data_IF_339447925336
#
_entry.id   IF_339447925336
#
_cell.length_a   1.000
_cell.length_b   1.000
_cell.length_c   1.000
_cell.angle_alpha   90.00
_cell.angle_beta   90.00
_cell.angle_gamma   90.00
#
_symmetry.space_group_name_H-M   'P 1'
#
loop_
_entity.id
_entity.type
_entity.pdbx_description
1 polymer ?
#
# COMPACT_ATOMS: atom_id res chain seq x y z
N UNK A 1 11.02 6.71 -14.64
CA UNK A 1 9.65 6.21 -14.19
C UNK A 1 9.65 6.72 -12.78
N UNK A 2 8.80 7.30 -12.17
CA UNK A 2 8.23 7.54 -10.20
C UNK A 2 7.48 6.56 -10.23
N UNK A 3 8.45 4.68 -9.65
CA UNK A 3 7.82 4.17 -9.23
C UNK A 3 6.99 4.52 -8.14
N UNK A 4 5.58 4.67 -8.35
CA UNK A 4 4.55 5.31 -7.45
C UNK A 4 4.41 4.12 -6.59
N UNK A 5 4.59 4.34 -5.04
CA UNK A 5 4.63 3.46 -3.86
C UNK A 5 3.18 3.18 -4.02
N UNK A 6 3.38 1.98 -4.09
CA UNK A 6 2.12 0.94 -3.95
C UNK A 6 1.24 1.11 -2.33
N UNK A 7 -0.17 1.53 -2.49
CA UNK A 7 -0.68 1.42 -1.65
C UNK A 7 -1.03 0.30 -0.90
N UNK A 8 -1.24 -0.17 0.61
CA UNK A 8 -1.34 -1.49 0.99
C UNK A 8 -2.88 -1.78 0.29
N UNK A 9 -2.99 -3.46 0.68
CA UNK A 9 -4.02 -4.22 -0.15
C UNK A 9 -5.56 -3.85 0.61
N UNK A 10 -5.47 -3.55 1.36
CA UNK A 10 -6.55 -3.04 2.55
C UNK A 10 -7.13 -1.09 2.24
N UNK A 11 -5.77 -0.97 1.96
CA UNK A 11 -6.20 0.79 1.63
C UNK A 11 -6.62 0.94 0.34
N UNK A 12 -6.48 -0.14 -0.65
CA UNK A 12 -6.82 0.00 -2.05
C UNK A 12 -7.85 -0.41 -1.86
N UNK A 13 -8.57 -1.76 -1.19
CA UNK A 13 -10.23 -2.39 -1.42
C UNK A 13 -10.92 -1.22 -1.17
N UNK A 14 -10.32 -0.65 0.28
CA UNK A 14 -11.16 0.77 0.76
C UNK A 14 -11.16 2.15 0.26
N UNK A 15 -10.31 1.87 -1.35
CA UNK A 15 -10.40 3.32 -2.28
C UNK A 15 -9.65 4.58 -0.60
N UNK A 16 -9.10 4.21 0.14
CA UNK A 16 -8.94 5.58 0.64
C UNK A 16 -6.86 5.33 0.73
N UNK A 17 -6.84 6.75 0.91
CA UNK A 17 -5.41 7.54 1.13
C UNK A 17 -4.40 6.15 2.21
N UNK A 18 -3.21 5.71 1.45
CA UNK A 18 -2.47 4.98 2.27
C UNK A 18 -1.15 6.10 2.42
N UNK A 19 -1.37 6.24 4.14
CA UNK A 19 0.12 6.49 4.45
C UNK A 19 1.05 5.54 4.48
N UNK A 20 1.82 5.32 3.80
CA UNK A 20 3.13 4.39 4.02
C UNK A 20 4.33 5.36 4.99
N UNK A 21 4.69 4.20 5.97
CA UNK A 21 5.67 4.85 6.57
C UNK A 21 6.94 4.35 6.05
N UNK A 22 7.87 5.32 6.71
CA UNK A 22 9.60 5.54 5.58
C UNK A 22 9.68 3.77 5.90
N UNK A 23 10.50 3.48 4.52
CA UNK A 23 11.73 2.39 4.26
C UNK A 23 12.39 1.80 5.71
N UNK A 24 13.04 2.27 6.10
CA UNK A 24 13.77 1.87 7.11
C UNK A 24 12.50 1.95 8.71
N UNK A 25 11.46 1.76 8.78
CA UNK A 25 11.05 1.03 9.78
C UNK A 25 10.60 -0.01 10.09
N UNK A 26 11.27 -0.67 11.47
CA UNK A 26 10.95 -2.19 11.01
C UNK A 26 9.31 -2.26 11.06
N UNK A 27 8.46 -1.93 11.51
CA UNK A 27 6.71 -1.89 11.15
C UNK A 27 6.73 -1.02 10.12
N UNK A 28 6.50 -2.00 8.97
CA UNK A 28 5.77 -1.26 7.75
C UNK A 28 4.62 -0.97 8.16
N UNK A 29 4.00 -1.01 8.84
CA UNK A 29 2.34 -0.81 8.96
C UNK A 29 1.82 0.49 8.57
N UNK A 30 1.00 0.50 7.80
CA UNK A 30 0.20 1.93 7.68
C UNK A 30 -0.49 2.91 8.49
N UNK A 31 -0.78 3.97 9.00
CA UNK A 31 -1.54 4.43 10.04
C UNK A 31 -2.77 4.23 9.41
N UNK A 32 -3.50 4.22 8.90
CA UNK A 32 -5.05 3.36 8.50
C UNK A 32 -4.82 1.94 9.19
N UNK A 33 -3.69 0.45 9.01
CA UNK A 33 -3.95 -0.51 9.89
C UNK A 33 -3.65 -0.20 10.86
N UNK A 34 -2.62 0.40 11.04
CA UNK A 34 -2.49 0.49 12.57
C UNK A 34 -3.60 0.87 13.79
N UNK A 35 -4.12 1.94 13.18
CA UNK A 35 -5.05 2.44 13.79
C UNK A 35 -6.42 1.30 14.18
N UNK A 36 -6.55 0.57 13.26
CA UNK A 36 -7.71 -0.07 12.94
C UNK A 36 -6.90 -1.63 13.65
N UNK A 37 -5.91 -1.92 13.56
CA UNK A 37 -5.40 -2.89 13.65
C UNK A 37 -6.11 -4.36 12.88
N UNK A 38 -5.71 -4.04 11.33
CA UNK A 38 -6.05 -4.37 10.60
C UNK A 38 -4.86 -5.08 9.82
N UNK A 39 -4.68 -6.18 9.24
CA UNK A 39 -3.11 -6.44 8.33
C UNK A 39 -2.64 -5.72 7.60
N UNK A 40 -1.54 -5.12 7.73
CA UNK A 40 -1.45 -4.28 6.84
C UNK A 40 -0.27 -4.70 5.80
N UNK A 41 -1.17 -5.75 4.46
CA UNK A 41 0.04 -6.25 3.07
C UNK A 41 0.14 -5.28 2.42
N UNK A 42 1.61 -5.19 1.34
CA UNK A 42 1.66 -4.63 0.62
C UNK A 42 1.82 -5.09 -0.83
N UNK A 43 1.15 -4.92 -1.43
CA UNK A 43 1.68 -5.83 -2.71
C UNK A 43 2.82 -5.47 -3.30
N UNK A 44 3.49 -6.54 -3.82
CA UNK A 44 5.65 -6.70 -4.38
C UNK A 44 5.10 -6.39 -6.18
N UNK A 45 4.02 -6.49 -6.42
CA UNK A 45 3.99 -6.11 -7.48
C UNK A 45 2.55 -5.17 -8.42
N UNK A 46 3.15 -4.14 -9.12
CA UNK A 46 2.48 -2.96 -9.61
C UNK A 46 1.57 -3.54 -10.82
N UNK A 47 0.08 -4.16 -11.24
CA UNK A 47 -0.63 -4.14 -12.55
C UNK A 47 -1.42 -2.98 -13.19
N UNK A 48 -0.96 -1.75 -12.89
CA UNK A 48 -1.03 -0.63 -13.45
C UNK A 48 -0.44 -0.55 -15.11
N UNK A 49 -1.48 -0.31 -16.17
CA UNK A 49 -0.78 -0.53 -17.15
C UNK A 49 -0.64 -1.86 -18.04
N UNK A 50 -0.70 -2.93 -17.65
CA UNK A 50 -0.86 -4.44 -17.67
C UNK A 50 -2.12 -5.03 -18.49
N UNK A 51 -2.84 -3.81 -18.55
CA UNK A 51 -4.42 -4.48 -19.74
C UNK A 51 -3.69 -4.14 -20.72
N UNK A 52 -3.70 -5.41 -22.02
CA UNK A 52 -3.56 -5.35 -23.11
C UNK A 52 -5.15 -4.79 -23.68
N UNK A 53 -4.55 -3.45 -24.72
CA UNK A 53 -5.23 -3.22 -25.61
C UNK A 53 -5.64 -4.41 -25.99
#
# INVERSE_FOLDING_TARGET
QKKQALACLFCRERKIACGRPPAHSPDQTCNQCARRRMKCEYPTESRRGQHKR
#
